data_IF_739076454049
#
_entry.id   IF_739076454049
#
_cell.length_a   1.000
_cell.length_b   1.000
_cell.length_c   1.000
_cell.angle_alpha   90.00
_cell.angle_beta   90.00
_cell.angle_gamma   90.00
#
_symmetry.space_group_name_H-M   'P 1'
#
loop_
_entity.id
_entity.type
_entity.pdbx_description
1 polymer ?
#
# COMPACT_ATOMS: atom_id res chain seq x y z
N UNK A 1 7.80 22.70 -4.80
CA UNK A 1 8.71 22.27 -3.78
C UNK A 1 9.45 21.21 -3.42
N UNK A 2 10.14 20.79 -2.42
CA UNK A 2 11.11 19.54 -2.53
C UNK A 2 10.33 19.08 -0.88
N UNK A 3 9.81 17.52 -0.95
CA UNK A 3 9.40 17.36 0.55
C UNK A 3 10.11 15.53 0.48
N UNK A 4 10.65 15.60 1.60
CA UNK A 4 11.15 14.08 1.84
C UNK A 4 9.88 13.76 3.14
N UNK A 5 9.00 12.84 3.17
CA UNK A 5 8.39 12.52 4.23
C UNK A 5 7.81 10.87 4.84
N UNK A 6 7.31 11.05 5.77
CA UNK A 6 7.54 9.26 5.95
C UNK A 6 6.12 8.68 5.60
N UNK A 7 5.87 7.36 5.14
CA UNK A 7 4.77 6.89 4.69
C UNK A 7 5.02 5.88 5.53
N UNK A 8 3.63 5.39 6.79
CA UNK A 8 3.01 4.23 6.85
C UNK A 8 2.86 3.05 5.89
N UNK A 9 3.70 1.95 5.84
CA UNK A 9 2.74 0.70 4.92
C UNK A 9 1.90 0.09 5.76
N UNK A 10 0.93 -0.43 4.92
CA UNK A 10 -0.08 -1.40 5.38
C UNK A 10 0.40 -2.56 5.67
N UNK A 11 -0.22 -3.17 6.56
CA UNK A 11 0.09 -4.46 7.00
C UNK A 11 -1.24 -5.21 6.80
N UNK A 12 -0.89 -6.39 7.12
CA UNK A 12 -2.08 -7.78 6.89
C UNK A 12 -1.72 -9.20 7.71
N UNK A 13 -2.44 -9.73 7.85
CA UNK A 13 -1.90 -11.16 8.37
C UNK A 13 -1.95 -12.20 7.31
N UNK A 14 -1.08 -13.20 7.23
CA UNK A 14 -0.99 -14.66 6.97
C UNK A 14 -1.30 -15.34 8.05
N UNK A 15 -2.52 -15.79 8.30
CA UNK A 15 -2.54 -16.84 9.30
C UNK A 15 -1.98 -15.94 10.22
N UNK A 16 -1.22 -16.02 11.66
CA UNK A 16 -0.77 -15.50 12.51
C UNK A 16 0.17 -14.34 12.38
N UNK A 17 0.94 -14.35 11.15
CA UNK A 17 1.94 -13.96 10.71
C UNK A 17 1.56 -12.02 10.51
N UNK A 18 2.21 -11.02 10.82
CA UNK A 18 2.05 -9.78 10.23
C UNK A 18 2.80 -9.91 9.28
N UNK A 19 2.32 -9.33 7.82
CA UNK A 19 3.29 -8.96 6.78
C UNK A 19 3.13 -7.40 6.18
N UNK A 20 3.92 -7.01 5.72
CA UNK A 20 3.85 -5.84 5.14
C UNK A 20 3.06 -5.93 3.32
N UNK A 21 2.45 -5.13 2.75
CA UNK A 21 1.94 -5.39 1.58
C UNK A 21 3.29 -4.54 0.79
N UNK A 22 3.47 -4.97 -0.20
CA UNK A 22 4.48 -4.53 -1.44
C UNK A 22 3.77 -3.48 -1.93
N UNK A 23 4.27 -2.05 -2.30
CA UNK A 23 3.80 -0.82 -2.54
C UNK A 23 4.40 -1.50 -4.56
N UNK A 24 3.32 -1.38 -5.33
CA UNK A 24 3.52 -1.77 -6.67
C UNK A 24 3.34 -0.65 -7.24
N UNK A 25 3.24 0.42 -6.76
CA UNK A 25 2.87 1.70 -7.65
C UNK A 25 2.76 2.92 -6.78
N UNK A 26 3.10 3.76 -7.58
CA UNK A 26 2.80 5.52 -6.89
C UNK A 26 2.71 6.56 -7.69
N UNK A 27 1.77 7.16 -7.33
CA UNK A 27 0.50 8.09 -8.70
C UNK A 27 0.95 9.96 -7.53
N UNK A 28 1.60 10.77 -7.90
CA UNK A 28 1.06 12.13 -7.06
C UNK A 28 0.06 12.08 -8.00
N UNK A 29 -0.97 12.85 -6.85
CA UNK A 29 -2.18 13.67 -7.25
C UNK A 29 -2.27 15.25 -7.25
N UNK A 30 -1.56 15.63 -6.52
CA UNK A 30 -1.35 17.07 -6.33
C UNK A 30 0.06 17.06 -5.50
N UNK A 31 0.53 18.07 -4.61
CA UNK A 31 1.71 18.51 -4.13
C UNK A 31 1.99 17.79 -2.90
N UNK A 32 0.80 17.08 -1.88
CA UNK A 32 0.36 16.93 -0.62
C UNK A 32 -0.10 15.58 -0.85
N UNK A 33 -0.62 14.81 -1.74
CA UNK A 33 -1.85 13.14 -1.68
C UNK A 33 -1.04 12.87 -3.11
N UNK A 34 -0.69 11.63 -2.91
CA UNK A 34 -0.20 10.66 -3.69
C UNK A 34 -1.35 9.43 -3.24
N UNK A 35 -1.18 8.57 -4.56
CA UNK A 35 -2.15 7.14 -4.10
C UNK A 35 -0.95 6.41 -3.99
N UNK A 36 -1.00 4.73 -3.68
CA UNK A 36 -0.05 3.90 -3.63
C UNK A 36 -1.13 2.72 -3.75
N UNK A 37 -0.44 1.62 -4.60
CA UNK A 37 -1.04 0.37 -4.54
C UNK A 37 -0.36 -0.15 -4.46
N UNK A 38 -0.97 -0.70 -2.86
CA UNK A 38 -0.25 -1.78 -1.42
C UNK A 38 -0.60 -3.42 -2.13
N UNK A 39 -0.20 -4.26 -2.28
CA UNK A 39 -0.90 -5.90 -2.07
C UNK A 39 -0.03 -6.84 -2.29
N UNK A 40 -0.49 -8.17 -1.69
CA UNK A 40 -0.01 -9.19 -1.07
C UNK A 40 0.53 -10.18 -1.88
N UNK A 41 0.85 -10.04 -3.37
CA UNK A 41 1.59 -10.75 -3.95
C UNK A 41 0.86 -12.35 -4.85
N UNK A 42 -0.72 -12.53 -4.13
CA UNK A 42 -1.09 -13.67 -4.56
C UNK A 42 -2.06 -12.99 -5.52
N UNK A 43 -2.76 -14.51 -6.50
CA UNK A 43 -3.73 -14.14 -7.77
C UNK A 43 -3.93 -15.14 -8.61
N UNK A 44 -4.31 -15.30 -9.78
CA UNK A 44 -4.81 -16.66 -10.67
C UNK A 44 -3.25 -16.67 -10.81
N UNK A 45 -3.20 -18.19 -11.16
CA UNK A 45 -2.21 -19.22 -11.82
C UNK A 45 -0.98 -18.53 -10.69
N UNK A 46 -1.25 -18.54 -9.38
CA UNK A 46 -0.39 -19.06 -7.84
C UNK A 46 -0.96 -19.98 -6.84
N UNK A 47 -0.23 -21.06 -6.58
CA UNK A 47 -0.31 -22.11 -5.37
C UNK A 47 -1.47 -21.87 -4.85
N UNK A 48 -1.85 -20.26 -4.12
CA UNK A 48 -2.62 -19.64 -3.51
C UNK A 48 -3.06 -18.38 -4.39
N UNK A 49 -4.38 -18.55 -4.90
CA UNK A 49 -5.16 -17.47 -5.32
C UNK A 49 -4.96 -16.38 -4.67
N UNK A 50 -5.68 -16.89 -3.21
CA UNK A 50 -6.67 -16.03 -2.67
C UNK A 50 -5.60 -14.64 -2.08
N UNK A 51 -5.84 -13.41 -2.41
CA UNK A 51 -5.08 -12.03 -1.89
C UNK A 51 -5.72 -11.83 -0.66
N UNK A 52 -4.91 -11.86 0.40
CA UNK A 52 -5.58 -11.51 2.01
C UNK A 52 -5.43 -9.62 1.68
N UNK A 53 -4.79 -9.20 1.23
CA UNK A 53 -4.38 -7.66 1.04
C UNK A 53 -4.23 -6.73 -0.44
N UNK A 54 -5.34 -6.33 -1.11
CA UNK A 54 -5.10 -5.28 -2.51
C UNK A 54 -5.77 -4.08 -1.96
N UNK A 55 -5.19 -3.47 -2.16
CA UNK A 55 -5.94 -1.83 -2.42
C UNK A 55 -4.79 -0.64 -2.90
N UNK A 56 -6.25 0.17 -2.78
CA UNK A 56 -5.37 1.61 -3.49
C UNK A 56 -5.59 2.65 -2.75
N UNK A 57 -4.86 3.28 -1.94
CA UNK A 57 -4.58 4.15 -0.87
C UNK A 57 -4.60 5.36 -1.54
N UNK A 58 -5.14 6.34 -0.84
CA UNK A 58 -4.74 7.54 -0.73
C UNK A 58 -3.59 8.18 0.62
N UNK A 59 -2.78 8.49 0.30
CA UNK A 59 -1.45 8.91 1.60
C UNK A 59 -1.82 10.59 1.36
N UNK A 60 -1.49 11.05 2.23
CA UNK A 60 -1.68 12.53 2.64
C UNK A 60 -0.75 13.12 3.60
N UNK A 61 0.25 14.52 2.83
CA UNK A 61 1.23 14.90 3.93
C UNK A 61 1.08 16.13 4.22
N UNK A 62 -0.10 17.14 4.07
CA UNK A 62 -0.43 17.88 4.78
C UNK A 62 0.37 18.79 6.04
N UNK A 63 0.10 17.65 6.97
CA UNK A 63 0.67 17.63 8.66
C UNK A 63 1.43 16.71 8.84
N UNK A 64 2.16 16.43 7.67
CA UNK A 64 3.70 15.09 7.77
C UNK A 64 4.64 15.65 8.26
N UNK A 65 5.47 15.56 8.85
CA UNK A 65 6.76 16.17 9.43
C UNK A 65 7.74 16.67 8.05
N UNK A 66 8.19 17.60 7.14
CA UNK A 66 9.01 17.56 5.96
C UNK A 66 10.43 17.11 6.81
N UNK A 67 11.26 16.19 6.23
CA UNK A 67 12.58 15.71 6.46
C UNK A 67 13.54 16.35 6.02
N UNK A 68 13.23 17.26 5.15
CA UNK A 68 14.39 18.04 4.30
C UNK A 68 15.07 18.80 5.28
N UNK A 69 16.49 18.57 4.95
CA UNK A 69 17.50 19.03 5.38
C UNK A 69 17.94 18.83 6.98
N UNK A 70 17.33 17.86 7.57
CA UNK A 70 17.43 16.81 8.77
C UNK A 70 18.37 16.08 8.80
N UNK A 71 18.92 15.66 9.89
CA UNK A 71 19.63 14.14 9.71
C UNK A 71 19.29 12.88 9.37
N UNK A 72 17.64 13.12 9.03
CA UNK A 72 17.12 11.82 8.68
C UNK A 72 17.17 11.92 7.26
N UNK A 73 17.32 13.13 6.21
CA UNK A 73 17.74 13.15 5.21
C UNK A 73 19.55 13.24 4.92
N UNK A 74 19.97 13.92 5.41
CA UNK A 74 21.76 14.13 4.79
C UNK A 74 22.64 13.34 5.79
N UNK A 75 22.40 12.58 6.36
CA UNK A 75 22.89 11.02 7.45
C UNK A 75 22.30 9.89 7.40
N UNK A 76 22.75 9.15 7.54
CA UNK A 76 22.54 7.55 7.89
C UNK A 76 21.68 7.65 9.50
N UNK A 77 21.33 8.55 9.58
CA UNK A 77 20.30 8.33 11.02
C UNK A 77 18.99 7.54 10.26
N UNK A 78 18.66 6.56 10.78
CA UNK A 78 17.19 5.57 10.22
C UNK A 78 16.07 6.55 11.02
N UNK A 79 14.98 7.02 10.73
CA UNK A 79 14.12 8.34 11.11
C UNK A 79 12.84 7.00 11.63
N UNK A 80 13.14 5.77 11.74
CA UNK A 80 12.31 4.35 12.20
C UNK A 80 12.96 3.79 12.59
N UNK A 81 14.08 3.68 13.89
CA UNK A 81 14.62 2.34 14.01
C UNK A 81 14.13 1.38 14.88
N UNK A 82 14.20 0.23 14.55
CA UNK A 82 13.78 -0.96 14.99
C UNK A 82 12.08 -1.27 14.40
N UNK A 83 11.78 -0.20 13.28
CA UNK A 83 10.62 -0.04 13.04
C UNK A 83 9.32 1.35 13.65
N UNK A 84 10.03 1.30 14.79
CA UNK A 84 9.24 2.47 15.25
C UNK A 84 9.89 4.05 14.57
N UNK A 85 8.65 4.66 14.40
CA UNK A 85 8.84 6.37 14.26
C UNK A 85 9.36 6.98 15.48
N UNK A 86 10.37 7.75 15.09
CA UNK A 86 10.81 8.60 16.08
C UNK A 86 9.52 9.25 16.99
N UNK A 87 9.95 9.88 18.19
CA UNK A 87 9.01 10.54 18.55
C UNK A 87 9.21 11.91 18.26
N UNK A 88 7.75 12.62 17.55
CA UNK A 88 8.03 14.17 17.13
C UNK A 88 8.14 13.94 15.68
N UNK A 89 8.37 13.08 14.94
CA UNK A 89 7.79 13.09 13.24
C UNK A 89 6.81 12.08 13.01
N UNK A 90 5.97 13.43 12.13
CA UNK A 90 4.97 12.90 12.06
C UNK A 90 4.65 12.52 10.61
N UNK A 91 4.38 11.10 10.52
CA UNK A 91 4.03 10.57 9.34
C UNK A 91 2.90 10.66 8.34
N UNK A 92 2.65 10.75 6.77
CA UNK A 92 1.53 11.01 6.23
C UNK A 92 0.50 10.02 6.85
N UNK A 93 -0.64 10.55 6.84
CA UNK A 93 -1.58 9.97 7.30
C UNK A 93 -2.57 9.15 5.89
N UNK A 94 -3.12 7.90 6.16
CA UNK A 94 -3.42 7.15 4.94
C UNK A 94 -4.79 6.44 4.94
N UNK A 95 -5.64 6.58 3.92
CA UNK A 95 -6.52 5.51 3.80
C UNK A 95 -7.04 4.97 3.02
N UNK A 96 -7.85 3.58 2.82
CA UNK A 96 -8.03 2.92 1.78
C UNK A 96 -8.81 3.81 1.00
N UNK A 97 -8.49 4.21 -0.41
CA UNK A 97 -9.66 4.31 -1.21
C UNK A 97 -10.39 3.18 -2.27
N UNK A 98 -9.91 2.41 -2.45
CA UNK A 98 -10.49 1.14 -2.94
C UNK A 98 -9.80 0.24 -2.40
N UNK A 99 -10.60 -1.09 -1.82
CA UNK A 99 -10.05 -2.01 -1.78
C UNK A 99 -10.76 -2.94 -2.59
N UNK A 100 -9.81 -3.27 -3.26
CA UNK A 100 -9.65 -4.44 -4.79
C UNK A 100 -10.46 -6.03 -4.39
N UNK A 101 -10.17 -6.27 -3.05
CA UNK A 101 -10.73 -7.90 -2.32
C UNK A 101 -12.09 -7.53 -1.73
N UNK A 102 -12.61 -6.87 -2.47
CA UNK A 102 -14.06 -6.61 -1.95
C UNK A 102 -15.54 -7.48 -2.82
N UNK A 103 -15.27 -8.73 -2.21
CA UNK A 103 -16.15 -9.71 -3.07
C UNK A 103 -17.86 -9.20 -3.57
N UNK A 104 -18.38 -8.15 -3.00
CA UNK A 104 -19.40 -7.94 -3.82
C UNK A 104 -19.56 -7.01 -4.71
N UNK A 105 -17.97 -6.04 -4.90
CA UNK A 105 -17.75 -5.46 -6.03
C UNK A 105 -17.32 -6.41 -6.79
N UNK A 106 -16.27 -7.00 -6.67
CA UNK A 106 -15.85 -8.61 -7.59
C UNK A 106 -17.39 -9.12 -8.13
N UNK A 107 -18.10 -9.60 -7.55
CA UNK A 107 -19.55 -9.94 -7.83
C UNK A 107 -20.20 -9.53 -8.83
N UNK A 108 -20.18 -8.10 -8.87
CA UNK A 108 -20.59 -7.36 -10.16
C UNK A 108 -20.08 -7.59 -11.60
N UNK A 109 -19.12 -7.85 -11.71
CA UNK A 109 -18.26 -8.25 -12.74
C UNK A 109 -18.00 -9.12 -13.36
N UNK A 110 -18.52 -10.52 -12.40
CA UNK A 110 -18.14 -11.96 -12.07
C UNK A 110 -17.01 -12.07 -11.85
N UNK A 111 -15.92 -11.31 -10.85
CA UNK A 111 -14.91 -11.88 -10.65
C UNK A 111 -15.08 -12.53 -9.31
N UNK A 112 -14.08 -12.89 -8.80
CA UNK A 112 -14.34 -13.73 -7.78
C UNK A 112 -12.70 -13.72 -6.93
N UNK A 113 -11.74 -13.55 -5.57
CA UNK A 113 -10.73 -13.73 -5.20
C UNK A 113 -10.13 -14.95 -4.61
N UNK A 114 -10.71 -15.87 -5.43
CA UNK A 114 -10.33 -17.57 -5.29
C UNK A 114 -11.19 -18.12 -4.02
N UNK A 115 -11.13 -19.32 -3.39
CA UNK A 115 -10.07 -19.49 -3.00
C UNK A 115 -9.67 -21.16 -4.24
N UNK A 116 -10.88 -20.71 -5.04
CA UNK A 116 -10.73 -21.81 -6.15
C UNK A 116 -10.20 -21.08 -7.76
N UNK A 117 -9.12 -21.51 -8.08
CA UNK A 117 -8.85 -20.46 -9.41
C UNK A 117 -9.03 -21.04 -10.31
N UNK A 118 -9.90 -19.66 -11.46
CA UNK A 118 -10.60 -19.98 -12.20
C UNK A 118 -10.49 -18.99 -13.27
N UNK A 119 -11.02 -18.94 -13.96
CA UNK A 119 -10.86 -17.55 -15.33
C UNK A 119 -11.31 -16.53 -14.84
N UNK A 120 -11.97 -16.05 -13.79
CA UNK A 120 -12.73 -15.01 -12.88
C UNK A 120 -12.13 -14.65 -12.16
N UNK A 121 -10.76 -15.06 -11.54
CA UNK A 121 -10.22 -15.12 -10.28
C UNK A 121 -9.07 -14.02 -10.47
N UNK A 122 -9.12 -12.97 -9.78
CA UNK A 122 -8.10 -11.56 -9.94
C UNK A 122 -7.04 -12.23 -9.88
N UNK A 123 -5.69 -11.68 -11.19
CA UNK A 123 -4.54 -12.23 -11.49
C UNK A 123 -3.86 -11.50 -10.27
N UNK A 124 -2.38 -12.08 -9.89
CA UNK A 124 -1.58 -11.41 -9.49
C UNK A 124 -1.22 -9.94 -9.28
N UNK A 125 -1.39 -9.47 -10.65
CA UNK A 125 -0.81 -8.25 -11.34
C UNK A 125 -1.98 -7.70 -12.43
N UNK A 126 -3.15 -7.18 -12.20
CA UNK A 126 -4.04 -6.51 -13.18
C UNK A 126 -3.95 -5.04 -13.34
N UNK A 127 -3.97 -4.61 -12.03
CA UNK A 127 -4.24 -3.16 -11.97
C UNK A 127 -3.00 -2.29 -12.40
N UNK A 128 -3.01 -0.52 -12.64
CA UNK A 128 -2.59 -0.27 -12.95
C UNK A 128 -3.16 1.56 -12.08
N UNK A 129 -2.22 1.86 -11.72
CA UNK A 129 -2.63 3.68 -11.51
C UNK A 129 -2.61 4.70 -12.78
N UNK A 130 -2.03 4.43 -13.47
CA UNK A 130 -1.43 5.57 -14.20
C UNK A 130 -0.94 4.44 -15.58
N UNK A 131 -1.48 5.34 -17.14
CA UNK A 131 -0.68 4.42 -18.36
C UNK A 131 0.20 5.10 -18.59
#
# INVERSE_FOLDING_TARGET
>A
MKGHYVLELPTFLVGAATRVAAQSEIVALNNHQILVLARDGNGHGLANPVSAYRSIQIHDFSEATNLVGTSYETTATPVAPNGILVAGVAAGTSTVLVDINDAVQLAKFGLNNGPVDNDNTLSEKWEALAM
#
